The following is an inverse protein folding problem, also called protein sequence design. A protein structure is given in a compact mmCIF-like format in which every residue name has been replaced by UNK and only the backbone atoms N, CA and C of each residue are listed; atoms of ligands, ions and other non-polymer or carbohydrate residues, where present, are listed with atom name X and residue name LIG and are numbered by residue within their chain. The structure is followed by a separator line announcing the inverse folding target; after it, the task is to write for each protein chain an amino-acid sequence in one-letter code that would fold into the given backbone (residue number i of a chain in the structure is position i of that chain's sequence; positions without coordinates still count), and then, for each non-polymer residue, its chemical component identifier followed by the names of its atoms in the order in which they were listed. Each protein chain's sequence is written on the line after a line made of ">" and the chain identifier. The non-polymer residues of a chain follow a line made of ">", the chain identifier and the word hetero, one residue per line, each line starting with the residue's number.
data_IF_310931853562
#
_entry.id   IF_310931853562
#
_cell.length_a   1.000
_cell.length_b   1.000
_cell.length_c   1.000
_cell.angle_alpha   90.00
_cell.angle_beta   90.00
_cell.angle_gamma   90.00
#
_symmetry.space_group_name_H-M   'P 1'
#
loop_
_entity.id
_entity.type
_entity.pdbx_description
1 polymer ?
#
# COMPACT_ATOMS: atom_id res chain seq x y z
N UNK A 1 34.87 8.37 53.30
CA UNK A 1 34.95 7.61 52.19
C UNK A 1 33.72 6.52 51.63
N UNK A 2 32.69 7.38 50.55
CA UNK A 2 31.72 6.19 50.53
C UNK A 2 31.73 5.58 48.82
N UNK A 3 31.72 4.27 48.65
CA UNK A 3 32.31 3.45 47.41
C UNK A 3 30.53 3.57 46.95
N UNK A 4 30.28 3.75 45.95
CA UNK A 4 29.25 3.70 45.29
C UNK A 4 29.64 3.33 44.17
N UNK A 5 28.90 1.79 44.11
CA UNK A 5 28.69 0.78 42.90
C UNK A 5 27.85 0.87 42.11
N UNK A 6 28.15 1.33 40.69
CA UNK A 6 27.15 1.74 39.61
C UNK A 6 27.25 -0.28 39.34
N UNK A 7 25.81 -0.55 38.89
CA UNK A 7 25.34 -1.50 38.36
C UNK A 7 24.81 -0.93 37.03
N UNK A 8 26.07 -1.30 35.90
CA UNK A 8 25.88 -1.46 34.52
C UNK A 8 24.53 -2.53 34.00
N UNK A 9 23.47 -2.20 33.85
CA UNK A 9 22.60 -3.12 33.11
C UNK A 9 23.16 -3.39 31.37
N UNK A 10 23.42 -4.40 31.18
CA UNK A 10 23.74 -4.50 29.47
C UNK A 10 22.27 -5.30 28.82
N UNK A 11 21.58 -4.50 28.56
CA UNK A 11 20.69 -4.76 27.94
C UNK A 11 21.33 -5.77 26.37
N UNK A 12 20.52 -6.84 26.48
CA UNK A 12 20.65 -7.95 25.57
C UNK A 12 19.09 -7.53 24.76
N UNK A 13 19.69 -7.06 23.58
CA UNK A 13 19.26 -7.04 22.19
C UNK A 13 18.77 -8.65 21.57
N UNK A 14 18.14 -9.13 21.52
CA UNK A 14 17.83 -10.28 21.11
C UNK A 14 17.24 -10.06 19.54
N UNK A 15 18.20 -9.99 18.43
CA UNK A 15 17.88 -10.20 17.19
C UNK A 15 17.03 -11.44 16.56
N UNK A 16 16.25 -11.57 16.62
CA UNK A 16 15.50 -12.90 16.26
C UNK A 16 15.26 -12.58 14.79
N UNK A 17 16.36 -12.91 13.41
CA UNK A 17 16.45 -12.90 12.50
C UNK A 17 15.36 -14.71 11.99
N UNK A 18 14.35 -13.90 11.81
CA UNK A 18 13.43 -15.01 10.95
C UNK A 18 13.51 -15.18 9.82
N UNK A 19 14.48 -16.65 9.41
CA UNK A 19 14.34 -17.09 8.42
C UNK A 19 13.68 -17.00 7.18
N UNK A 20 13.46 -16.07 6.33
CA UNK A 20 12.02 -16.43 5.39
C UNK A 20 12.39 -17.66 4.48
N UNK A 21 11.57 -18.26 4.42
CA UNK A 21 11.69 -20.03 3.93
C UNK A 21 11.47 -19.10 2.29
N UNK A 22 12.93 -19.77 1.71
CA UNK A 22 13.16 -19.81 -0.06
C UNK A 22 11.48 -20.07 -0.57
N UNK A 23 11.32 -19.44 -1.36
CA UNK A 23 10.21 -20.44 -2.30
C UNK A 23 10.56 -20.90 -3.15
N UNK A 24 9.55 -21.67 -3.58
CA UNK A 24 9.58 -22.74 -4.87
C UNK A 24 10.13 -22.36 -5.77
N UNK A 25 10.61 -23.17 -6.69
CA UNK A 25 11.16 -22.80 -8.29
C UNK A 25 10.11 -22.50 -8.79
N UNK A 26 9.99 -21.26 -10.00
CA UNK A 26 8.90 -20.80 -10.69
C UNK A 26 7.92 -19.93 -9.82
N UNK A 27 7.93 -19.62 -8.56
CA UNK A 27 7.30 -18.92 -7.48
C UNK A 27 8.52 -17.72 -6.90
N UNK A 28 7.67 -16.99 -6.53
CA UNK A 28 8.29 -15.54 -5.91
C UNK A 28 7.08 -15.67 -5.08
N UNK A 29 7.70 -14.91 -3.50
CA UNK A 29 6.89 -14.53 -2.73
C UNK A 29 5.85 -13.74 -2.81
N UNK A 30 4.35 -13.90 -2.57
CA UNK A 30 3.02 -13.22 -3.06
C UNK A 30 3.39 -11.84 -1.96
N UNK A 31 3.01 -10.42 -2.75
CA UNK A 31 3.85 -9.57 -2.22
C UNK A 31 2.18 -9.10 -0.70
N UNK A 32 2.81 -8.31 0.11
CA UNK A 32 1.77 -8.00 1.10
C UNK A 32 2.88 -6.86 1.94
N UNK A 33 1.78 -5.91 1.89
CA UNK A 33 2.11 -4.40 2.63
C UNK A 33 1.22 -4.00 3.87
N UNK A 34 1.47 -3.40 4.60
CA UNK A 34 0.91 -3.34 6.57
C UNK A 34 1.78 -1.49 6.59
N UNK A 35 0.43 -1.16 7.13
CA UNK A 35 0.28 0.43 7.69
C UNK A 35 -0.65 0.46 9.38
N UNK A 36 0.13 1.44 9.93
CA UNK A 36 -0.80 1.75 11.27
C UNK A 36 -1.18 2.63 10.98
N UNK A 37 -2.33 3.42 11.38
CA UNK A 37 -3.24 4.34 11.48
C UNK A 37 -4.13 4.93 12.64
N UNK A 38 -4.79 5.25 12.76
CA UNK A 38 -6.59 5.31 13.15
C UNK A 38 -7.48 5.61 12.10
N UNK A 39 -7.76 3.70 11.93
CA UNK A 39 -8.17 4.23 10.66
C UNK A 39 -9.96 4.25 10.74
N UNK A 40 -10.82 3.84 11.43
CA UNK A 40 -11.99 3.66 11.90
C UNK A 40 -12.18 5.20 12.65
N UNK A 41 -11.06 5.80 13.25
CA UNK A 41 -11.51 7.00 13.98
C UNK A 41 -12.05 7.03 15.11
N UNK A 42 -11.59 5.57 16.40
CA UNK A 42 -11.52 5.10 17.71
C UNK A 42 -10.65 6.24 18.62
N UNK A 43 -9.93 6.61 17.65
CA UNK A 43 -8.72 7.02 18.73
C UNK A 43 -7.48 5.73 19.48
N UNK A 44 -7.63 4.52 18.83
CA UNK A 44 -6.56 3.86 18.93
C UNK A 44 -5.67 3.30 17.42
N UNK A 45 -4.37 2.65 17.65
CA UNK A 45 -4.06 2.57 16.39
C UNK A 45 -4.40 1.25 16.20
N UNK A 46 -4.83 1.31 14.40
CA UNK A 46 -5.29 0.33 13.61
C UNK A 46 -4.14 -0.19 12.79
N UNK A 47 -4.27 -1.38 12.58
CA UNK A 47 -3.26 -2.01 11.67
C UNK A 47 -4.14 -2.67 10.62
N UNK A 48 -3.63 -1.70 8.95
CA UNK A 48 -4.23 -1.98 7.69
C UNK A 48 -3.41 -2.88 6.84
N UNK A 49 -3.86 -4.27 6.78
CA UNK A 49 -3.06 -5.29 5.97
C UNK A 49 -3.40 -5.66 4.83
N UNK A 50 -2.56 -5.29 3.71
CA UNK A 50 -2.90 -6.12 2.35
C UNK A 50 -2.67 -7.74 1.86
N UNK A 51 -2.79 -8.24 1.49
CA UNK A 51 -2.12 -9.71 0.79
C UNK A 51 -3.03 -9.90 -0.67
N UNK A 52 -2.05 -11.09 -1.39
CA UNK A 52 -2.93 -11.43 -2.50
C UNK A 52 -3.61 -12.54 -1.89
N UNK A 53 -4.70 -12.95 -3.02
CA UNK A 53 -5.84 -14.14 -2.39
C UNK A 53 -5.82 -14.43 -3.54
N UNK A 54 -6.41 -15.87 -3.86
CA UNK A 54 -6.74 -17.04 -5.11
C UNK A 54 -8.26 -16.86 -5.05
N UNK A 55 -9.12 -17.41 -6.29
CA UNK A 55 -10.34 -16.79 -6.15
C UNK A 55 -11.66 -17.27 -5.13
N UNK A 56 -11.15 -17.80 -3.93
CA UNK A 56 -11.95 -18.61 -3.25
C UNK A 56 -11.76 -17.94 -1.90
N UNK A 57 -10.91 -16.75 -2.16
CA UNK A 57 -10.43 -16.08 -0.48
C UNK A 57 -8.99 -16.82 0.22
N UNK A 58 -8.50 -17.93 0.06
CA UNK A 58 -7.28 -18.04 0.73
C UNK A 58 -6.07 -16.96 0.21
N UNK A 59 -5.68 -16.61 1.10
CA UNK A 59 -4.17 -15.86 1.04
C UNK A 59 -3.11 -17.05 0.49
N UNK A 60 -2.42 -16.30 0.03
CA UNK A 60 -1.13 -16.70 -1.26
C UNK A 60 -0.03 -16.48 -0.45
N UNK A 61 0.78 -17.48 -0.12
CA UNK A 61 2.09 -17.36 0.60
C UNK A 61 3.24 -17.47 -0.58
N UNK A 62 2.54 -17.65 -1.71
CA UNK A 62 3.55 -17.46 -2.97
C UNK A 62 2.99 -17.42 -4.64
N UNK A 63 3.48 -16.99 -5.35
CA UNK A 63 2.79 -16.39 -6.40
C UNK A 63 3.38 -17.11 -7.43
N UNK A 64 2.85 -17.44 -8.98
CA UNK A 64 3.79 -17.97 -9.72
C UNK A 64 4.64 -16.80 -10.52
N UNK A 65 5.99 -17.27 -10.42
CA UNK A 65 6.87 -16.16 -11.45
C UNK A 65 7.24 -16.80 -13.07
N UNK A 66 6.76 -16.83 -13.60
CA UNK A 66 6.99 -17.23 -15.24
C UNK A 66 8.35 -16.87 -15.50
N UNK A 67 9.21 -15.70 -15.19
CA UNK A 67 10.16 -14.67 -15.88
C UNK A 67 9.65 -13.96 -16.90
N UNK A 68 9.01 -13.99 -17.11
CA UNK A 68 7.86 -14.00 -18.76
C UNK A 68 6.88 -13.06 -18.86
N UNK A 69 6.61 -11.53 -19.22
CA UNK A 69 5.74 -11.52 -19.18
C UNK A 69 4.25 -11.81 -19.63
N UNK A 70 4.54 -11.75 -21.21
CA UNK A 70 3.40 -12.24 -22.09
C UNK A 70 2.69 -13.75 -21.46
N UNK A 71 3.53 -14.45 -20.68
CA UNK A 71 2.71 -16.05 -20.20
C UNK A 71 1.98 -15.71 -18.64
N UNK A 72 2.96 -14.70 -17.75
CA UNK A 72 2.81 -14.05 -16.56
C UNK A 72 1.10 -13.27 -16.72
N UNK A 73 0.51 -12.34 -17.69
CA UNK A 73 -0.32 -11.95 -17.45
C UNK A 73 -1.70 -12.65 -17.88
N UNK A 74 -1.36 -13.47 -18.68
CA UNK A 74 -2.66 -13.91 -19.03
C UNK A 74 -3.10 -15.27 -18.02
N UNK A 75 -1.85 -15.58 -17.78
CA UNK A 75 -2.03 -16.66 -15.98
C UNK A 75 -2.49 -16.38 -14.83
N UNK A 76 -2.19 -14.77 -14.78
CA UNK A 76 -2.57 -13.99 -13.10
C UNK A 76 -4.36 -13.99 -13.55
N UNK A 77 -4.70 -13.55 -14.70
CA UNK A 77 -6.12 -13.12 -15.26
C UNK A 77 -6.96 -14.83 -15.15
N UNK A 78 -6.12 -15.76 -15.30
CA UNK A 78 -6.92 -17.14 -14.78
C UNK A 78 -6.71 -17.75 -13.99
N UNK A 79 -5.73 -17.34 -13.32
CA UNK A 79 -5.62 -17.80 -11.77
C UNK A 79 -6.80 -16.60 -10.72
N UNK A 80 -7.31 -15.84 -11.11
CA UNK A 80 -8.39 -15.03 -10.42
C UNK A 80 -7.59 -14.40 -9.45
N UNK A 81 -6.14 -14.22 -9.49
CA UNK A 81 -5.60 -13.40 -8.10
C UNK A 81 -6.18 -12.25 -7.76
N UNK A 82 -6.32 -11.71 -7.45
CA UNK A 82 -6.68 -10.44 -6.27
C UNK A 82 -6.32 -10.40 -4.81
N UNK A 83 -6.33 -8.62 -4.63
CA UNK A 83 -5.98 -8.23 -3.29
C UNK A 83 -6.89 -8.24 -2.25
N UNK A 84 -6.69 -8.69 -1.51
CA UNK A 84 -7.66 -8.58 0.04
C UNK A 84 -6.81 -7.93 1.11
N UNK A 85 -7.65 -7.30 2.17
CA UNK A 85 -7.49 -6.21 3.06
C UNK A 85 -7.78 -6.79 4.59
N UNK A 86 -7.06 -6.96 5.60
CA UNK A 86 -7.66 -6.44 6.66
C UNK A 86 -7.29 -5.62 7.78
N UNK A 87 -8.03 -5.01 8.33
CA UNK A 87 -8.52 -3.98 9.57
C UNK A 87 -8.61 -5.13 10.86
N UNK A 88 -6.69 -4.96 11.47
CA UNK A 88 -6.66 -5.81 12.88
C UNK A 88 -7.11 -7.10 12.80
N UNK A 89 -6.31 -7.67 11.77
CA UNK A 89 -6.89 -9.06 11.43
C UNK A 89 -7.77 -9.44 10.80
N UNK A 90 -9.06 -8.74 10.59
CA UNK A 90 -10.75 -9.05 10.56
C UNK A 90 -10.51 -8.47 8.62
N UNK A 91 -11.12 -9.40 7.93
CA UNK A 91 -11.10 -9.06 6.71
C UNK A 91 -12.34 -7.73 6.09
N UNK A 92 -11.92 -6.99 5.52
CA UNK A 92 -12.45 -5.99 5.42
C UNK A 92 -12.86 -5.70 3.75
N UNK A 93 -14.15 -5.08 3.10
CA UNK A 93 -14.06 -5.05 1.75
C UNK A 93 -13.77 -3.73 1.21
N UNK A 94 -12.36 -3.80 0.67
CA UNK A 94 -11.68 -2.64 0.21
C UNK A 94 -12.12 -3.38 -1.42
N UNK A 95 -12.52 -2.57 -2.58
CA UNK A 95 -12.86 -3.10 -3.62
C UNK A 95 -11.79 -4.18 -4.08
N UNK A 96 -12.15 -5.30 -4.18
CA UNK A 96 -11.32 -6.70 -4.63
C UNK A 96 -10.54 -6.20 -6.00
N UNK A 97 -9.83 -5.54 -5.89
CA UNK A 97 -8.81 -5.58 -7.40
C UNK A 97 -8.51 -6.39 -8.04
N UNK A 98 -8.82 -7.22 -9.30
CA UNK A 98 -7.55 -8.04 -10.18
C UNK A 98 -6.34 -7.50 -9.72
N UNK A 99 -5.10 -8.36 -8.92
CA UNK A 99 -4.39 -7.83 -8.90
C UNK A 99 -3.48 -8.79 -8.23
N UNK A 100 -1.69 -8.29 -8.48
CA UNK A 100 -0.77 -8.84 -7.43
C UNK A 100 0.34 -8.28 -6.42
N UNK A 101 -0.97 -8.16 -5.58
CA UNK A 101 -0.21 -6.81 -4.77
C UNK A 101 -0.38 -5.36 -4.85
N UNK A 102 0.34 -4.46 -3.96
CA UNK A 102 -0.10 -3.47 -4.11
C UNK A 102 1.32 -2.14 -4.56
N UNK A 103 1.31 -1.42 -5.63
CA UNK A 103 2.52 -0.53 -5.87
C UNK A 103 2.78 0.11 -4.62
N UNK A 104 1.74 0.58 -3.73
CA UNK A 104 2.12 1.49 -2.51
C UNK A 104 0.88 1.70 -2.01
N UNK A 105 0.81 1.07 -0.76
CA UNK A 105 -0.61 1.46 0.53
C UNK A 105 0.26 2.59 1.32
N UNK A 106 -0.26 3.85 1.56
CA UNK A 106 0.05 5.24 2.27
C UNK A 106 -1.06 5.29 3.34
N UNK A 107 -0.57 5.33 4.65
CA UNK A 107 -1.02 5.99 5.49
C UNK A 107 -1.19 7.90 5.11
N UNK A 108 -2.55 8.47 4.88
CA UNK A 108 -3.04 9.73 4.27
C UNK A 108 -3.11 10.88 5.67
N UNK A 109 -3.46 9.73 6.49
CA UNK A 109 -3.82 10.89 8.09
C UNK A 109 -5.18 10.99 8.15
N UNK A 110 -5.99 11.77 9.25
CA UNK A 110 -7.19 12.51 8.98
C UNK A 110 -6.95 13.73 8.24
N UNK A 111 -7.08 13.93 6.33
CA UNK A 111 -6.96 14.88 5.49
C UNK A 111 -8.52 15.39 5.45
N UNK A 112 -10.12 14.86 5.49
CA UNK A 112 -10.92 15.70 5.40
C UNK A 112 -11.89 15.47 6.52
N UNK A 113 -10.82 16.03 8.09
CA UNK A 113 -11.52 16.14 8.87
C UNK A 113 -12.90 14.94 9.59
N UNK A 114 -13.14 13.82 8.82
CA UNK A 114 -14.01 13.29 8.98
C UNK A 114 -13.09 12.20 10.25
N UNK A 115 -14.00 11.15 10.91
CA UNK A 115 -13.14 9.95 11.85
C UNK A 115 -12.60 9.19 11.08
N UNK A 116 -11.22 9.17 11.38
CA UNK A 116 -10.61 7.68 11.01
C UNK A 116 -9.87 8.96 10.08
N UNK A 117 -8.54 7.69 9.45
CA UNK A 117 -7.17 8.36 8.53
C UNK A 117 -7.78 7.87 7.33
N UNK A 118 -7.62 8.63 6.04
CA UNK A 118 -7.59 8.35 4.73
C UNK A 118 -6.27 7.25 4.64
N UNK A 119 -6.81 6.44 3.39
CA UNK A 119 -5.81 5.30 2.68
C UNK A 119 -5.52 5.57 1.45
N UNK A 120 -4.42 5.94 0.65
CA UNK A 120 -4.30 5.94 -0.73
C UNK A 120 -3.40 4.27 -0.97
N UNK A 121 -3.99 4.02 -2.00
CA UNK A 121 -3.16 3.38 -2.77
C UNK A 121 -3.37 2.80 -4.10
N UNK A 122 -2.30 2.10 -4.52
CA UNK A 122 -2.25 1.72 -6.17
C UNK A 122 -2.10 0.44 -6.33
N UNK A 123 -3.44 -0.55 -7.40
CA UNK A 123 -2.88 -1.84 -7.13
C UNK A 123 -1.58 -2.18 -8.39
N UNK A 124 -1.16 -3.07 -8.12
CA UNK A 124 -0.06 -3.62 -9.07
C UNK A 124 -0.77 -4.93 -10.38
N UNK A 125 -1.53 -3.83 -10.98
CA UNK A 125 -2.38 -4.22 -12.16
C UNK A 125 -1.40 -5.66 -13.35
N UNK A 126 -1.68 -6.18 -13.86
CA UNK A 126 -0.92 -6.81 -14.33
C UNK A 126 -1.37 -7.12 -15.41
N UNK A 127 -1.21 -5.78 -16.32
CA UNK A 127 -1.15 -5.75 -17.69
C UNK A 127 -0.78 -5.19 -18.25
N UNK A 128 -1.07 -4.34 -19.86
CA UNK A 128 0.06 -4.32 -21.10
C UNK A 128 0.11 -2.90 -21.22
N UNK A 129 -0.53 -2.09 -20.23
CA UNK A 129 -0.51 -0.06 -19.96
C UNK A 129 0.95 -0.28 -18.87
N UNK A 130 0.86 1.12 -18.85
CA UNK A 130 1.41 1.87 -17.64
C UNK A 130 0.93 2.93 -16.80
N UNK A 131 -1.10 2.98 -17.30
CA UNK A 131 -1.61 3.68 -16.68
C UNK A 131 -2.23 3.34 -15.96
N UNK A 132 -2.47 3.54 -14.28
CA UNK A 132 -3.19 2.94 -13.20
C UNK A 132 -3.87 4.09 -12.60
N UNK A 133 -4.55 4.02 -11.66
CA UNK A 133 -5.19 4.92 -10.44
C UNK A 133 -4.99 4.70 -8.95
N UNK A 134 -4.42 5.84 -8.63
CA UNK A 134 -4.14 6.23 -7.45
C UNK A 134 -5.46 6.49 -6.42
N UNK A 135 -6.07 5.42 -5.38
CA UNK A 135 -7.62 5.37 -5.21
C UNK A 135 -7.34 6.10 -3.47
N UNK A 136 -8.27 6.68 -3.26
CA UNK A 136 -7.96 7.60 -1.84
C UNK A 136 -9.38 6.71 -1.44
N UNK A 137 -9.31 5.77 -0.15
CA UNK A 137 -10.58 5.39 0.57
C UNK A 137 -10.87 5.77 2.13
N UNK A 138 -11.56 5.97 2.51
CA UNK A 138 -11.92 6.32 4.27
C UNK A 138 -12.92 5.58 4.57
N UNK A 139 -12.67 5.03 5.45
CA UNK A 139 -13.80 4.42 6.34
C UNK A 139 -14.68 5.12 6.86
N UNK A 140 -15.81 4.91 6.28
CA UNK A 140 -17.48 5.14 6.35
C UNK A 140 -18.57 4.42 7.28
N UNK A 141 -19.10 4.75 8.04
CA UNK A 141 -19.91 4.28 8.67
C UNK A 141 -19.61 2.86 8.87
N UNK A 142 -19.09 1.65 9.17
CA UNK A 142 -18.83 0.50 9.58
C UNK A 142 -17.82 -0.02 8.04
N UNK A 143 -17.79 1.08 6.86
CA UNK A 143 -17.44 0.17 5.24
C UNK A 143 -16.44 0.84 4.75
N UNK A 144 -15.64 0.48 4.39
CA UNK A 144 -14.31 1.54 3.30
C UNK A 144 -15.37 2.05 2.03
N UNK A 145 -15.13 3.29 1.79
CA UNK A 145 -15.45 3.56 0.64
C UNK A 145 -14.14 4.44 -0.15
N UNK A 146 -14.34 4.17 -1.45
CA UNK A 146 -13.33 5.02 -2.23
C UNK A 146 -14.20 6.55 -2.24
N UNK A 147 -13.32 7.34 -1.93
CA UNK A 147 -13.56 9.02 -1.87
C UNK A 147 -13.11 9.68 -2.71
N UNK A 148 -11.74 9.19 -3.46
CA UNK A 148 -11.23 9.88 -4.48
C UNK A 148 -10.25 9.33 -5.50
N UNK A 149 -9.91 9.52 -6.41
CA UNK A 149 -9.01 8.67 -7.59
C UNK A 149 -8.40 9.85 -8.16
N UNK A 150 -7.34 9.24 -9.24
CA UNK A 150 -6.63 9.99 -10.24
C UNK A 150 -5.87 9.60 -10.99
N UNK A 151 -5.26 9.52 -12.03
CA UNK A 151 -4.50 8.82 -13.03
C UNK A 151 -2.93 8.86 -12.65
N UNK A 152 -2.20 7.28 -12.67
CA UNK A 152 -0.80 7.72 -12.18
C UNK A 152 -0.10 6.27 -13.20
N UNK A 153 1.33 6.49 -13.60
CA UNK A 153 1.59 6.29 -14.17
C UNK A 153 2.53 4.88 -13.41
N UNK A 154 2.77 3.37 -13.73
CA UNK A 154 3.46 2.79 -13.39
C UNK A 154 4.70 3.08 -12.83
N UNK A 155 5.02 3.54 -13.97
CA UNK A 155 6.68 4.02 -13.71
C UNK A 155 7.01 5.01 -12.93
N UNK A 156 6.04 5.92 -12.25
CA UNK A 156 6.63 6.62 -11.26
C UNK A 156 7.08 5.94 -9.75
N UNK A 157 6.97 4.23 -9.93
CA UNK A 157 7.31 3.46 -8.95
C UNK A 157 9.07 2.65 -9.10
N UNK A 158 9.33 2.77 -10.31
CA UNK A 158 10.36 2.60 -10.56
C UNK A 158 11.89 3.43 -9.46
N UNK A 159 12.04 2.20 -8.84
CA UNK A 159 13.21 2.58 -7.43
C UNK A 159 15.17 2.18 -8.57
N UNK A 160 15.86 2.44 -7.54
CA UNK A 160 17.08 1.92 -8.05
C UNK A 160 17.39 1.11 -6.58
N UNK A 161 17.64 -0.39 -6.75
CA UNK A 161 18.47 -0.74 -5.40
C UNK A 161 17.81 -2.17 -5.57
N UNK A 162 18.55 -2.56 -4.46
CA UNK A 162 18.13 -4.27 -4.06
C UNK A 162 17.04 -4.68 -3.11
N UNK A 163 16.48 -3.65 -2.94
CA UNK A 163 15.46 -3.61 -1.93
C UNK A 163 14.36 -2.57 -2.56
N UNK A 164 13.00 -2.98 -2.46
CA UNK A 164 11.53 -2.52 -2.74
C UNK A 164 10.91 -1.41 -1.56
N UNK A 165 11.12 -0.05 -1.98
CA UNK A 165 10.76 0.90 -1.26
C UNK A 165 9.17 0.55 -0.83
N UNK A 166 9.08 0.99 0.68
CA UNK A 166 7.84 0.92 0.99
C UNK A 166 7.68 2.88 0.85
N UNK A 167 6.67 2.76 -0.28
CA UNK A 167 6.38 4.22 -0.32
C UNK A 167 5.40 4.78 0.44
N UNK A 168 5.82 5.85 1.41
CA UNK A 168 5.19 6.50 2.21
C UNK A 168 4.80 8.22 1.62
N UNK A 169 4.99 8.12 0.43
CA UNK A 169 4.41 9.26 -1.10
C UNK A 169 4.98 8.60 -2.06
N UNK A 170 4.22 9.52 -3.04
CA UNK A 170 4.42 8.88 -4.47
C UNK A 170 5.37 10.62 -5.09
N UNK A 171 6.74 10.50 -5.18
CA UNK A 171 7.27 11.57 -5.24
C UNK A 171 6.59 12.15 -6.56
N UNK A 172 6.56 13.41 -6.53
CA UNK A 172 5.93 14.10 -7.59
C UNK A 172 4.52 14.42 -8.45
N UNK A 173 3.82 13.18 -7.67
CA UNK A 173 2.42 12.53 -7.82
C UNK A 173 1.81 12.74 -6.89
N UNK A 174 1.72 12.55 -5.06
CA UNK A 174 1.43 12.30 -3.92
C UNK A 174 2.04 12.28 -3.09
N UNK A 175 2.49 13.83 -2.12
CA UNK A 175 3.25 14.19 -1.51
C UNK A 175 2.65 15.03 -0.68
N UNK A 176 3.46 15.39 0.86
CA UNK A 176 3.50 16.24 1.31
C UNK A 176 4.18 17.48 1.10
N UNK A 177 3.48 18.78 0.67
CA UNK A 177 4.05 19.73 0.76
C UNK A 177 3.65 21.04 1.62
N UNK A 178 4.77 21.66 2.67
CA UNK A 178 4.33 22.31 3.64
C UNK A 178 2.87 21.89 4.66
N UNK A 179 3.18 20.54 4.80
CA UNK A 179 2.37 19.86 5.83
C UNK A 179 1.09 19.09 5.26
N UNK A 180 0.65 19.55 3.82
CA UNK A 180 -0.51 19.61 3.05
C UNK A 180 -0.43 18.38 2.47
N UNK A 181 -1.06 17.53 1.87
CA UNK A 181 -1.08 16.66 0.91
C UNK A 181 -1.57 17.37 -0.42
N UNK A 182 -0.64 17.14 -1.58
CA UNK A 182 -0.97 17.31 -2.60
C UNK A 182 -0.67 16.30 -3.59
N UNK A 183 -1.24 16.53 -5.19
CA UNK A 183 -1.04 15.24 -6.03
C UNK A 183 -1.18 16.34 -7.27
N UNK A 184 -0.81 15.47 -8.23
CA UNK A 184 -1.37 15.87 -9.85
C UNK A 184 -1.86 14.65 -10.12
N UNK A 185 -2.26 14.73 -11.51
CA UNK A 185 -3.54 13.59 -12.61
C UNK A 185 -2.33 13.24 -13.45
N UNK A 186 -1.66 11.93 -13.49
CA UNK A 186 -0.55 11.50 -14.35
C UNK A 186 -1.34 11.91 -15.80
N UNK A 187 -2.58 12.68 -16.24
CA UNK A 187 -3.24 12.54 -17.49
C UNK A 187 -3.15 14.06 -17.65
N UNK A 188 -3.34 14.72 -16.74
CA UNK A 188 -3.06 16.42 -16.77
C UNK A 188 -1.86 16.83 -16.99
N UNK A 189 -0.90 16.70 -16.12
CA UNK A 189 0.62 16.26 -16.31
C UNK A 189 1.03 16.18 -17.49
N UNK A 190 0.78 14.64 -18.32
CA UNK A 190 1.33 14.60 -19.47
C UNK A 190 0.42 15.49 -20.66
N UNK A 191 -0.13 16.31 -20.83
CA UNK A 191 -0.77 16.63 -21.26
C UNK A 191 0.23 18.48 -21.18
N UNK A 192 -0.01 18.48 -20.12
CA UNK A 192 1.16 19.88 -19.26
C UNK A 192 1.92 19.48 -18.48
N UNK A 193 3.31 19.31 -18.63
CA UNK A 193 3.77 18.93 -17.43
C UNK A 193 4.10 20.45 -16.33
N UNK A 194 3.93 21.63 -16.81
CA UNK A 194 3.60 22.86 -16.52
C UNK A 194 2.54 23.08 -15.22
N UNK A 195 1.80 21.78 -15.34
CA UNK A 195 0.99 21.81 -14.32
C UNK A 195 1.44 21.59 -13.12
N UNK A 196 1.40 22.69 -11.68
CA UNK A 196 1.13 22.18 -10.23
C UNK A 196 0.58 21.84 -9.82
N UNK A 197 1.20 20.69 -9.14
CA UNK A 197 0.61 20.11 -7.91
C UNK A 197 -0.53 20.67 -7.46
N UNK A 198 -1.70 19.99 -7.28
CA UNK A 198 -2.99 20.63 -6.36
C UNK A 198 -2.91 20.42 -5.20
N UNK A 199 -3.26 20.85 -4.05
CA UNK A 199 -4.15 20.58 -2.55
C UNK A 199 -4.83 19.30 -2.87
N UNK A 200 -4.73 18.27 -2.18
CA UNK A 200 -5.62 16.94 -2.11
C UNK A 200 -6.84 17.15 -1.48
N UNK A 201 -7.72 17.48 -1.92
CA UNK A 201 -9.37 17.68 -1.32
C UNK A 201 -10.25 16.91 -1.14
N UNK A 202 -10.30 15.70 -0.55
CA UNK A 202 -10.96 14.37 -0.41
C UNK A 202 -12.42 14.86 0.10
N UNK A 203 -13.30 14.70 -0.70
CA UNK A 203 -14.73 14.41 -0.18
C UNK A 203 -14.58 13.79 1.00
N UNK A 204 -16.08 13.93 1.90
CA UNK A 204 -16.64 13.73 2.80
C UNK A 204 -16.95 12.21 2.35
N UNK A 205 -17.47 10.82 3.12
CA UNK A 205 -18.74 10.07 2.81
C UNK A 205 -19.81 10.36 2.55
N UNK A 206 -20.25 10.36 1.84
CA UNK A 206 -21.53 10.24 2.02
C UNK A 206 -22.78 9.20 2.44
#
# INVERSE_FOLDING_TARGET
>A
MKCTAAIVFALLLTFSASAQKKAPKGYTHAPALTITGDFNGDGKQDTLSQFVADSLGNKLDYILDTGDWDTTIPLYTRMHYYNEFTLNGSLIDINRQMGVGLLCLINLGNINSTKGDEVALVPFLKDYSNLNHCRIYSYCSGNWAEVFNFNINEMDFIYTGSVEPVFTAIPGRLEKQNGTWVYIDYMDWFEDPTIPMKPLKVPNCN
#
